data_IF_612210268113
#
_entry.id   IF_612210268113
#
_cell.length_a   1.000
_cell.length_b   1.000
_cell.length_c   1.000
_cell.angle_alpha   90.00
_cell.angle_beta   90.00
_cell.angle_gamma   90.00
#
_symmetry.space_group_name_H-M   'P 1'
#
loop_
_entity.id
_entity.type
_entity.pdbx_description
1 polymer ?
#
# COMPACT_ATOMS: atom_id res chain seq x y z
N UNK A 1 -0.72 7.95 1.76
CA UNK A 1 -1.02 9.22 0.81
C UNK A 1 -2.38 9.65 0.75
N UNK A 2 -2.72 10.74 0.25
CA UNK A 2 -4.40 11.87 0.19
C UNK A 2 -5.60 10.67 -0.44
N UNK A 3 -4.83 10.51 -1.93
CA UNK A 3 -5.84 9.83 -2.95
C UNK A 3 -6.21 7.77 -1.97
N UNK A 4 -5.21 8.12 -1.51
CA UNK A 4 -5.42 6.37 -0.69
C UNK A 4 -6.74 6.63 0.35
N UNK A 5 -6.92 7.53 0.78
CA UNK A 5 -7.89 8.27 2.10
C UNK A 5 -8.66 8.94 1.93
N UNK A 6 -8.91 8.80 0.57
CA UNK A 6 -10.01 10.25 0.90
C UNK A 6 -11.52 9.47 1.15
N UNK A 7 -11.63 8.21 0.96
CA UNK A 7 -13.04 7.54 1.22
C UNK A 7 -13.36 6.59 2.30
N UNK A 8 -12.29 7.09 3.33
CA UNK A 8 -12.37 6.55 4.49
C UNK A 8 -13.33 6.93 5.35
N UNK A 9 -13.57 8.15 5.61
CA UNK A 9 -14.71 8.27 6.57
C UNK A 9 -15.98 8.17 5.59
N UNK A 10 -16.23 7.99 4.73
CA UNK A 10 -17.18 7.41 4.03
C UNK A 10 -17.56 6.06 4.28
N UNK A 11 -16.31 5.03 4.37
CA UNK A 11 -16.32 3.87 4.13
C UNK A 11 -16.76 3.58 5.56
N UNK A 12 -15.95 3.60 6.65
CA UNK A 12 -16.09 3.55 7.63
C UNK A 12 -17.61 4.07 8.25
N UNK A 13 -18.31 4.91 8.23
CA UNK A 13 -19.44 5.21 8.51
C UNK A 13 -20.39 3.63 7.54
N UNK A 14 -19.99 4.38 6.18
CA UNK A 14 -21.75 3.49 5.96
C UNK A 14 -21.84 1.66 6.28
N UNK A 15 -20.30 1.19 6.04
CA UNK A 15 -20.08 -0.36 6.17
C UNK A 15 -20.04 -0.29 8.12
N UNK A 16 -19.68 1.03 9.19
CA UNK A 16 -19.42 0.42 10.47
C UNK A 16 -18.13 -0.26 10.34
N UNK A 17 -16.89 -0.09 9.56
CA UNK A 17 -15.84 -0.75 9.55
C UNK A 17 -14.77 0.24 10.27
N UNK A 18 -13.74 -0.70 10.75
CA UNK A 18 -12.82 0.00 11.29
C UNK A 18 -11.56 -0.05 10.80
N UNK A 19 -10.37 1.32 10.53
CA UNK A 19 -9.77 1.24 9.91
C UNK A 19 -8.25 0.50 10.37
N UNK A 20 -7.78 0.80 9.57
CA UNK A 20 -6.12 -0.19 10.05
C UNK A 20 -5.09 0.15 8.90
N UNK A 21 -3.96 0.25 9.95
CA UNK A 21 -3.11 0.95 8.97
C UNK A 21 -1.67 0.22 9.77
N UNK A 22 0.01 0.52 9.12
CA UNK A 22 1.16 0.46 9.67
C UNK A 22 0.94 1.63 10.64
N UNK A 23 1.43 1.60 12.01
CA UNK A 23 2.22 2.81 12.66
C UNK A 23 2.80 3.80 12.39
N UNK A 24 3.66 3.24 11.30
CA UNK A 24 4.74 4.35 11.17
C UNK A 24 4.28 5.52 9.82
N UNK A 25 2.97 5.38 9.33
CA UNK A 25 2.01 5.59 8.66
C UNK A 25 0.90 7.20 9.30
N UNK A 26 0.94 6.74 10.66
CA UNK A 26 0.13 7.55 11.15
C UNK A 26 0.60 9.31 11.28
N UNK A 27 1.79 10.01 10.80
CA UNK A 27 2.07 11.00 10.36
C UNK A 27 1.08 11.87 9.45
N UNK A 28 1.59 10.59 8.52
CA UNK A 28 1.21 11.20 7.19
C UNK A 28 -0.54 11.55 7.46
N UNK A 29 -1.78 10.62 8.12
CA UNK A 29 -2.97 10.32 8.34
C UNK A 29 -3.18 11.76 9.32
N UNK A 30 -2.50 12.13 9.96
CA UNK A 30 -2.60 13.06 10.65
C UNK A 30 -2.23 14.53 9.89
N UNK A 31 -1.16 15.07 9.31
CA UNK A 31 -1.02 16.11 8.38
C UNK A 31 -1.74 15.71 7.09
N UNK A 32 -2.83 14.83 7.03
CA UNK A 32 -3.47 14.31 5.55
C UNK A 32 -4.45 15.74 5.67
N UNK A 33 -5.19 16.55 6.34
CA UNK A 33 -5.85 17.86 6.77
C UNK A 33 -4.93 18.73 5.84
N UNK A 34 -3.76 19.05 6.07
CA UNK A 34 -3.08 20.26 5.84
C UNK A 34 -2.78 19.78 4.01
N UNK A 35 -2.43 18.56 3.85
CA UNK A 35 -1.79 17.90 2.73
C UNK A 35 -3.70 18.35 1.20
N UNK A 36 -5.22 17.72 1.97
CA UNK A 36 -5.75 17.94 1.24
C UNK A 36 -5.95 19.51 0.79
N UNK A 37 -6.01 20.69 1.47
CA UNK A 37 -5.54 21.90 1.42
C UNK A 37 -4.56 22.39 0.37
N UNK A 38 -3.41 21.94 0.39
CA UNK A 38 -2.24 22.10 -0.40
C UNK A 38 -2.67 21.61 -1.99
N UNK A 39 -3.55 20.56 -2.13
CA UNK A 39 -3.90 20.22 -3.33
C UNK A 39 -5.60 20.58 -3.59
N UNK A 40 -5.92 21.68 -2.78
CA UNK A 40 -7.30 22.30 -2.98
C UNK A 40 -8.59 21.11 -3.03
N UNK A 41 -8.49 20.60 -2.50
CA UNK A 41 -9.32 19.47 -1.78
C UNK A 41 -10.12 19.74 -0.77
N UNK A 42 -11.22 20.87 -0.96
CA UNK A 42 -12.33 21.41 -0.28
C UNK A 42 -13.21 20.65 0.33
N UNK A 43 -13.38 19.25 0.00
CA UNK A 43 -14.59 18.42 0.85
C UNK A 43 -14.01 17.38 1.31
N UNK A 44 -12.18 17.35 1.67
CA UNK A 44 -11.98 16.38 2.33
C UNK A 44 -12.79 16.39 4.19
N UNK A 45 -13.30 15.23 4.23
CA UNK A 45 -14.59 15.05 5.41
C UNK A 45 -13.22 14.39 6.63
N UNK A 46 -11.87 14.64 6.58
CA UNK A 46 -11.21 13.50 7.23
C UNK A 46 -11.19 11.83 6.77
N UNK A 47 -10.22 11.26 7.88
CA UNK A 47 -10.07 10.13 7.79
C UNK A 47 -10.52 9.32 9.47
N UNK A 48 -10.64 8.71 9.35
CA UNK A 48 -11.09 8.19 10.96
C UNK A 48 -9.46 7.36 11.27
N UNK A 49 -9.34 7.71 12.76
CA UNK A 49 -8.14 6.91 13.17
C UNK A 49 -7.71 5.65 13.30
N UNK A 50 -6.88 4.83 13.19
CA UNK A 50 -6.78 3.26 13.27
C UNK A 50 -7.08 2.71 14.40
N UNK A 51 -8.25 1.83 14.96
CA UNK A 51 -7.94 1.12 15.98
C UNK A 51 -7.09 0.16 16.16
N UNK A 52 -6.27 -0.41 15.36
CA UNK A 52 -5.53 -1.40 15.39
C UNK A 52 -4.52 -1.41 14.09
N UNK A 53 -3.10 -1.45 14.64
CA UNK A 53 -2.00 -1.15 13.90
C UNK A 53 -1.66 -2.19 13.57
N UNK A 54 -1.54 -2.75 12.26
CA UNK A 54 -0.93 -3.71 11.87
C UNK A 54 0.80 -3.68 11.34
N UNK A 55 1.42 -4.83 11.23
CA UNK A 55 2.78 -5.21 11.10
C UNK A 55 2.75 -6.15 10.44
N UNK A 56 4.33 -6.79 9.77
CA UNK A 56 5.05 -7.86 9.30
C UNK A 56 4.34 -8.80 10.14
N UNK A 57 3.96 -9.81 9.27
CA UNK A 57 3.54 -11.25 9.27
C UNK A 57 2.32 -11.52 10.10
N UNK A 58 1.25 -10.06 10.12
CA UNK A 58 -0.11 -10.07 10.96
C UNK A 58 -1.05 -11.00 9.70
N UNK A 59 -2.09 -11.31 10.22
CA UNK A 59 -2.78 -12.18 9.13
C UNK A 59 -3.91 -11.32 9.25
N UNK A 60 -4.69 -10.86 8.13
CA UNK A 60 -6.16 -10.50 7.66
C UNK A 60 -6.95 -11.31 7.46
N UNK A 61 -8.24 -11.61 8.02
CA UNK A 61 -8.99 -12.65 7.67
C UNK A 61 -10.42 -12.05 7.35
N UNK A 62 -11.11 -12.67 6.12
CA UNK A 62 -12.50 -12.16 5.93
C UNK A 62 -13.00 -13.19 5.39
N UNK A 63 -14.30 -13.48 5.71
CA UNK A 63 -14.89 -14.71 5.29
C UNK A 63 -13.97 -16.35 5.24
N UNK A 64 -13.75 -17.25 4.23
CA UNK A 64 -12.51 -17.81 4.18
C UNK A 64 -11.30 -17.82 3.85
N UNK A 65 -11.55 -16.16 3.44
CA UNK A 65 -9.98 -15.51 2.80
C UNK A 65 -9.20 -15.25 3.93
N UNK A 66 -7.57 -15.47 3.97
CA UNK A 66 -6.71 -14.94 4.16
C UNK A 66 -5.30 -14.19 3.89
N UNK A 67 -5.22 -12.69 4.27
CA UNK A 67 -4.39 -12.33 3.55
C UNK A 67 -2.94 -11.79 4.63
N UNK A 68 -1.50 -11.72 3.61
CA UNK A 68 -0.94 -12.34 4.74
C UNK A 68 -0.51 -10.67 4.86
N UNK A 69 0.45 -9.50 6.00
CA UNK A 69 0.98 -8.78 5.99
C UNK A 69 1.92 -8.60 5.90
N UNK A 70 2.81 -7.69 4.59
CA UNK A 70 3.69 -7.96 4.45
C UNK A 70 4.16 -6.13 4.47
N UNK A 71 5.30 -6.19 5.46
CA UNK A 71 5.77 -4.59 5.46
C UNK A 71 6.93 -4.12 3.90
N UNK A 72 6.53 -3.25 3.45
CA UNK A 72 6.92 -2.66 2.41
C UNK A 72 7.38 -1.45 2.17
N UNK A 73 8.62 -0.63 3.35
CA UNK A 73 8.46 0.93 3.04
C UNK A 73 9.05 1.04 2.17
N UNK A 74 9.40 2.70 1.70
CA UNK A 74 9.96 3.43 0.67
C UNK A 74 9.33 4.32 -0.34
N UNK A 75 8.13 4.20 0.13
CA UNK A 75 7.06 4.69 -0.95
C UNK A 75 6.20 6.14 0.20
N UNK A 76 6.12 4.93 1.35
CA UNK A 76 5.61 5.82 2.57
C UNK A 76 6.03 4.84 3.58
N UNK A 77 6.70 5.63 4.80
CA UNK A 77 7.29 4.80 5.69
C UNK A 77 6.15 3.52 6.27
N UNK A 78 5.38 3.47 6.45
CA UNK A 78 4.61 2.60 7.20
C UNK A 78 3.83 1.86 5.64
N UNK A 79 4.44 1.75 4.77
CA UNK A 79 3.55 1.20 3.42
C UNK A 79 3.81 -0.72 3.74
N UNK A 80 2.62 -0.96 3.54
CA UNK A 80 1.94 -2.52 3.61
C UNK A 80 1.29 -3.09 2.39
N UNK A 81 1.76 -4.19 2.12
CA UNK A 81 1.06 -4.96 0.66
C UNK A 81 0.09 -6.12 1.84
N UNK A 82 -0.71 -6.83 1.15
CA UNK A 82 -1.60 -7.66 1.19
C UNK A 82 -1.53 -9.13 0.64
N UNK A 83 -0.75 -10.16 0.77
CA UNK A 83 -0.81 -11.46 0.25
C UNK A 83 -1.76 -12.28 0.32
N UNK A 84 -2.17 -12.94 -1.10
CA UNK A 84 -3.14 -13.97 -0.83
C UNK A 84 -2.53 -15.28 -1.22
N UNK A 85 -1.77 -15.89 -0.53
CA UNK A 85 -1.33 -17.08 -1.09
C UNK A 85 -2.49 -18.35 -1.57
N UNK A 86 -3.30 -18.28 -1.11
CA UNK A 86 -4.69 -19.54 -1.69
C UNK A 86 -4.72 -18.51 -3.38
N UNK A 87 -4.46 -17.60 -3.33
CA UNK A 87 -5.26 -17.32 -4.53
C UNK A 87 -4.10 -16.40 -4.99
N UNK A 88 -3.25 -16.83 -5.11
CA UNK A 88 -1.85 -16.47 -5.95
C UNK A 88 -1.95 -14.76 -5.87
N UNK A 89 -2.13 -13.47 -5.63
CA UNK A 89 -2.34 -12.52 -5.54
C UNK A 89 -2.09 -11.38 -4.92
N UNK A 90 -1.35 -10.49 -4.82
CA UNK A 90 -1.02 -9.57 -3.48
C UNK A 90 -1.44 -8.31 -4.47
N UNK A 91 -2.07 -7.02 -3.26
CA UNK A 91 -2.65 -5.96 -3.34
C UNK A 91 -1.47 -4.79 -2.73
N UNK A 92 -0.66 -4.55 -3.70
CA UNK A 92 0.92 -3.67 -3.56
C UNK A 92 0.56 -2.34 -3.22
N UNK A 93 -0.27 -1.81 -3.55
CA UNK A 93 -0.78 -0.33 -3.24
C UNK A 93 0.43 0.57 -4.21
N UNK A 94 1.24 1.34 -3.61
CA UNK A 94 2.23 2.05 -4.35
C UNK A 94 3.65 1.40 -4.21
N UNK A 95 3.63 0.26 -4.14
CA UNK A 95 5.08 -0.34 -4.31
C UNK A 95 5.37 -0.74 -5.45
N UNK A 96 4.64 -1.49 -6.11
CA UNK A 96 5.46 -1.98 -8.04
C UNK A 96 4.20 -1.44 -8.81
N UNK A 97 4.41 -1.49 -9.69
CA UNK A 97 3.30 -0.81 -11.18
C UNK A 97 3.78 -1.82 -12.29
N UNK A 98 2.62 -1.75 -13.38
CA UNK A 98 3.16 -2.44 -14.61
C UNK A 98 4.38 -1.27 -15.28
N UNK A 99 5.68 -1.91 -14.91
CA UNK A 99 6.43 -0.89 -15.87
C UNK A 99 7.44 0.47 -15.24
N UNK A 100 7.16 0.07 -13.74
CA UNK A 100 7.41 1.05 -13.01
C UNK A 100 6.99 0.74 -11.29
N UNK A 101 7.33 1.92 -10.38
CA UNK A 101 7.62 1.45 -8.91
C UNK A 101 6.43 2.97 -8.94
N UNK A 102 6.23 3.04 -6.99
CA UNK A 102 5.96 3.87 -5.94
C UNK A 102 7.10 5.05 -6.51
N UNK A 103 6.59 6.02 -6.14
CA UNK A 103 7.61 7.28 -6.20
C UNK A 103 8.03 7.42 -4.83
N UNK A 104 9.31 7.96 -4.97
CA UNK A 104 9.95 8.18 -3.30
C UNK A 104 10.53 9.48 -2.89
N UNK A 105 10.14 10.68 -3.48
CA UNK A 105 9.98 12.40 -3.46
C UNK A 105 9.39 12.50 -3.20
N UNK A 106 7.99 12.13 -2.04
CA UNK A 106 7.20 12.94 -1.48
C UNK A 106 8.27 12.49 0.34
N UNK A 107 7.55 13.48 1.37
CA UNK A 107 8.34 13.61 2.41
C UNK A 107 8.09 12.01 3.37
N UNK A 108 9.23 11.53 3.46
CA UNK A 108 9.16 10.09 4.01
C UNK A 108 9.87 9.15 3.04
N UNK A 109 9.73 9.19 1.99
CA UNK A 109 10.23 8.37 0.71
C UNK A 109 11.74 8.47 0.77
N UNK A 110 12.54 7.08 0.99
CA UNK A 110 13.59 6.35 0.05
C UNK A 110 13.38 5.56 -0.88
N UNK A 111 14.38 5.58 -1.91
CA UNK A 111 14.34 5.05 -2.99
C UNK A 111 14.75 3.56 -2.89
N UNK A 112 15.90 3.56 -1.85
CA UNK A 112 16.65 2.02 -1.51
C UNK A 112 16.04 1.59 -0.92
N UNK A 113 15.47 1.95 0.45
CA UNK A 113 14.30 1.24 0.92
C UNK A 113 13.40 0.80 0.23
N UNK A 114 12.63 1.24 -0.57
CA UNK A 114 11.77 0.80 -1.81
C UNK A 114 12.07 -0.72 -2.56
N UNK A 115 13.51 -0.14 -3.46
CA UNK A 115 13.96 -1.35 -4.28
C UNK A 115 14.40 -2.32 -3.44
N UNK A 116 14.62 -2.08 -2.14
CA UNK A 116 15.15 -3.26 -1.10
C UNK A 116 13.69 -4.34 -0.79
N UNK A 117 12.60 -3.33 -0.03
CA UNK A 117 11.50 -4.25 -0.49
C UNK A 117 10.77 -4.34 -1.34
N UNK A 118 10.80 -4.58 -2.67
CA UNK A 118 10.51 -5.08 -3.94
C UNK A 118 11.46 -6.19 -3.89
N UNK A 119 12.83 -5.78 -3.73
CA UNK A 119 13.84 -7.32 -4.04
C UNK A 119 13.53 -8.55 -3.13
N UNK A 120 13.86 -7.77 -1.62
CA UNK A 120 13.44 -8.84 -0.92
C UNK A 120 12.46 -9.49 -0.08
N UNK A 121 11.31 -8.50 -0.38
CA UNK A 121 9.94 -8.95 0.25
C UNK A 121 9.30 -9.23 -1.42
N UNK A 122 9.21 -8.69 -1.88
CA UNK A 122 7.97 -8.98 -3.15
C UNK A 122 8.87 -9.91 -4.01
N UNK A 123 10.29 -9.85 -4.89
CA UNK A 123 10.34 -10.67 -5.44
C UNK A 123 10.44 -12.29 -5.02
N UNK A 124 10.51 -12.78 -3.79
CA UNK A 124 10.83 -14.30 -3.41
C UNK A 124 8.93 -14.53 -3.91
N UNK A 125 8.22 -13.93 -4.02
CA UNK A 125 6.88 -14.46 -4.39
C UNK A 125 6.96 -15.46 -5.41
N UNK A 126 6.05 -16.29 -5.66
CA UNK A 126 5.62 -17.01 -7.06
C UNK A 126 5.42 -15.86 -8.50
N UNK A 127 6.63 -16.75 -9.12
CA UNK A 127 6.40 -15.56 -10.03
C UNK A 127 5.18 -15.59 -11.13
N UNK A 128 3.96 -16.13 -10.89
CA UNK A 128 2.82 -16.01 -11.11
C UNK A 128 1.74 -15.34 -10.32
N UNK A 129 2.68 -14.91 -9.45
CA UNK A 129 1.42 -13.68 -8.31
C UNK A 129 0.99 -12.46 -9.47
N UNK A 130 -0.34 -12.60 -9.33
CA UNK A 130 -1.18 -11.12 -9.66
C UNK A 130 -0.94 -9.96 -9.21
N UNK A 131 -0.28 -9.07 -9.33
CA UNK A 131 -0.07 -7.69 -8.62
C UNK A 131 -1.25 -6.47 -8.75
N UNK A 132 -1.84 -6.11 -7.71
CA UNK A 132 -3.06 -5.00 -8.10
C UNK A 132 -2.24 -3.76 -7.06
N UNK A 133 -2.32 -3.17 -8.02
CA UNK A 133 -1.39 -1.88 -7.45
C UNK A 133 -2.23 -0.85 -7.43
N UNK A 134 -1.56 0.02 -6.43
CA UNK A 134 -2.77 1.48 -6.36
C UNK A 134 -3.12 2.06 -7.92
N UNK A 135 -2.50 2.23 -8.41
CA UNK A 135 -2.09 3.33 -9.63
C UNK A 135 -2.17 2.32 -11.19
N UNK A 136 -2.83 2.45 -12.11
CA UNK A 136 -2.27 1.63 -13.35
C UNK A 136 -3.58 0.46 -13.62
N UNK A 137 -3.13 -0.66 -14.54
CA UNK A 137 -3.47 -1.80 -14.34
C UNK A 137 -2.13 -2.73 -13.54
N UNK A 138 -3.47 -3.94 -13.49
CA UNK A 138 -2.60 -4.66 -12.63
C UNK A 138 -1.64 -5.43 -13.79
N UNK A 139 -0.47 -6.42 -12.75
CA UNK A 139 0.57 -7.12 -13.83
C UNK A 139 0.93 -8.17 -13.29
N UNK A 140 1.47 -8.90 -13.57
CA UNK A 140 2.31 -10.40 -12.71
C UNK A 140 3.85 -9.99 -12.78
N UNK A 141 4.23 -10.67 -11.81
CA UNK A 141 5.63 -10.46 -10.85
C UNK A 141 6.23 -10.80 -11.52
N UNK A 142 6.33 -12.12 -12.62
CA UNK A 142 7.79 -12.53 -13.53
C UNK A 142 7.79 -11.51 -14.71
N UNK A 143 7.08 -11.04 -15.14
CA UNK A 143 7.01 -9.56 -16.00
C UNK A 143 7.97 -8.63 -15.60
N UNK A 144 7.32 -8.25 -13.96
CA UNK A 144 7.77 -7.19 -13.73
C UNK A 144 9.47 -7.41 -13.29
N UNK A 145 10.08 -8.29 -12.60
CA UNK A 145 11.39 -8.92 -12.78
C UNK A 145 12.21 -8.74 -14.04
N UNK A 146 11.58 -8.93 -15.27
CA UNK A 146 11.92 -9.25 -16.59
C UNK A 146 12.18 -7.93 -16.83
N UNK A 147 11.52 -7.44 -16.54
CA UNK A 147 10.77 -5.51 -17.75
C UNK A 147 11.20 -4.78 -17.13
N UNK A 148 10.87 -4.49 -15.87
CA UNK A 148 10.72 -3.02 -15.23
C UNK A 148 11.88 -2.71 -15.19
N UNK A 149 12.16 -1.01 -15.80
CA UNK A 149 13.17 -0.63 -16.08
C UNK A 149 13.99 -0.21 -14.79
N UNK A 150 12.98 -0.18 -13.55
CA UNK A 150 13.62 0.50 -12.32
C UNK A 150 13.75 -0.62 -11.07
N UNK A 151 13.79 -2.34 -11.94
CA UNK A 151 14.43 -3.33 -11.11
C UNK A 151 15.56 -4.12 -11.90
N UNK A 152 16.13 -3.22 -12.66
CA UNK A 152 17.15 -3.65 -13.04
C UNK A 152 18.88 -3.61 -12.76
#
# INVERSE_FOLDING_TARGET
HIDHILGNQFVAEKWRVELQMHKDDLPLLENAGQVSKMYGLQNYSGSPFPKHLLKEGDKFTFGESKLDVIFTPGHAPGHICFYSEKHNFIISGDVIFQMSIGRTDLPFGDFDTLIKSITEKIFPLPGQTQIHCGHGPSTVLNYEREHNPFLQ
#
